data_IF_637735218575
#
_entry.id   IF_637735218575
#
_cell.length_a   1.000
_cell.length_b   1.000
_cell.length_c   1.000
_cell.angle_alpha   90.00
_cell.angle_beta   90.00
_cell.angle_gamma   90.00
#
_symmetry.space_group_name_H-M   'P 1'
#
loop_
_entity.id
_entity.type
_entity.pdbx_description
1 polymer ?
#
# COMPACT_ATOMS: atom_id res chain seq x y z
N UNK A 1 3.25 61.68 21.62
CA UNK A 1 2.51 60.86 21.69
C UNK A 1 1.52 59.74 20.25
N UNK A 2 1.44 60.85 19.44
CA UNK A 2 0.97 60.71 17.94
C UNK A 2 1.75 59.24 17.47
N UNK A 3 3.51 59.58 17.74
CA UNK A 3 4.07 58.83 17.03
C UNK A 3 4.39 56.99 17.70
N UNK A 4 3.53 56.65 18.73
CA UNK A 4 3.47 55.77 19.36
C UNK A 4 2.54 54.93 18.55
N UNK A 5 1.23 55.74 17.98
CA UNK A 5 0.19 54.87 17.31
C UNK A 5 0.38 54.35 16.42
N UNK A 6 1.66 55.48 15.15
CA UNK A 6 1.96 54.71 14.35
C UNK A 6 2.50 53.23 14.11
N UNK A 7 3.65 52.69 15.05
CA UNK A 7 3.96 52.25 15.68
C UNK A 7 3.34 50.27 15.84
N UNK A 8 1.93 51.18 16.65
CA UNK A 8 0.94 49.77 16.21
C UNK A 8 0.78 48.94 15.56
N UNK A 9 0.29 49.55 14.29
CA UNK A 9 0.20 49.19 13.44
C UNK A 9 1.06 48.29 12.49
N UNK A 10 2.08 48.11 12.80
CA UNK A 10 3.23 47.03 12.25
C UNK A 10 3.52 46.03 12.70
N UNK A 11 3.07 45.72 14.34
CA UNK A 11 3.62 44.68 14.84
C UNK A 11 2.46 43.36 14.50
N UNK A 12 1.47 43.57 13.29
CA UNK A 12 0.45 42.49 13.26
C UNK A 12 1.26 41.90 11.43
N UNK A 13 1.83 41.92 11.58
CA UNK A 13 2.95 41.20 10.41
C UNK A 13 3.44 39.81 10.93
N UNK A 14 2.96 38.89 11.34
CA UNK A 14 3.27 37.70 12.03
C UNK A 14 4.51 37.71 11.46
N UNK A 15 5.99 37.66 11.65
CA UNK A 15 7.23 37.32 11.27
C UNK A 15 7.04 35.93 11.36
N UNK A 16 6.61 34.93 10.77
CA UNK A 16 7.42 33.98 10.82
C UNK A 16 8.52 33.34 11.48
N UNK A 17 8.75 32.87 12.34
CA UNK A 17 9.59 32.54 13.31
C UNK A 17 9.89 31.33 12.03
N UNK A 18 11.43 32.13 11.45
CA UNK A 18 12.13 30.79 10.50
C UNK A 18 13.34 30.02 11.80
N UNK A 19 12.48 28.91 12.14
CA UNK A 19 13.51 27.79 13.38
C UNK A 19 15.24 27.94 12.97
N UNK A 20 15.61 28.29 13.56
CA UNK A 20 17.21 28.08 13.12
C UNK A 20 17.55 26.63 12.60
N UNK A 21 17.72 26.31 11.87
CA UNK A 21 18.22 24.99 11.17
C UNK A 21 19.44 24.51 12.41
N UNK A 22 19.29 24.10 13.61
CA UNK A 22 20.43 23.11 14.17
C UNK A 22 20.44 21.99 13.25
N UNK A 23 21.37 21.50 12.67
CA UNK A 23 21.98 20.30 12.18
C UNK A 23 22.53 19.25 13.46
N UNK A 24 21.35 19.19 14.23
CA UNK A 24 21.98 17.58 14.41
C UNK A 24 20.96 16.70 13.87
N UNK A 25 21.51 15.76 12.84
CA UNK A 25 20.85 15.33 12.01
C UNK A 25 20.30 14.42 13.02
N UNK A 26 18.66 14.69 12.93
CA UNK A 26 17.71 14.11 13.70
C UNK A 26 17.50 12.51 13.14
N UNK A 27 17.79 11.71 14.13
CA UNK A 27 17.41 10.30 13.34
C UNK A 27 15.72 10.67 12.98
N UNK A 28 15.65 9.43 11.59
CA UNK A 28 14.27 9.17 11.08
C UNK A 28 13.32 9.03 11.86
N UNK A 29 13.75 8.54 13.58
CA UNK A 29 12.90 8.08 14.15
C UNK A 29 12.44 9.27 15.08
N UNK A 30 13.66 10.62 15.30
CA UNK A 30 12.90 11.35 16.50
C UNK A 30 12.13 11.80 15.19
N UNK A 31 12.30 12.00 14.24
CA UNK A 31 11.24 12.86 13.40
C UNK A 31 10.04 12.14 13.12
N UNK A 32 9.97 11.27 13.20
CA UNK A 32 8.73 10.32 13.61
C UNK A 32 8.07 10.78 14.51
N UNK A 33 8.59 10.38 15.95
CA UNK A 33 7.95 10.64 17.12
C UNK A 33 7.40 12.02 17.09
N UNK A 34 8.09 13.43 16.35
CA UNK A 34 7.80 14.32 16.70
C UNK A 34 6.12 14.45 15.69
N UNK A 35 5.50 13.94 15.04
CA UNK A 35 4.86 14.08 13.77
C UNK A 35 3.80 13.98 14.38
N UNK A 36 3.41 13.54 15.54
CA UNK A 36 2.20 13.89 15.97
C UNK A 36 0.68 12.74 15.69
N UNK A 37 -0.22 12.83 16.12
CA UNK A 37 -1.33 12.04 15.94
C UNK A 37 -1.71 11.63 13.91
N UNK A 38 -1.19 12.54 13.28
CA UNK A 38 -1.20 12.46 11.96
C UNK A 38 -0.73 11.10 11.58
N UNK A 39 0.78 10.94 11.77
CA UNK A 39 2.01 10.26 11.48
C UNK A 39 1.29 8.51 12.09
N UNK A 40 0.69 8.39 13.33
CA UNK A 40 -0.33 7.36 13.36
C UNK A 40 -1.05 6.30 12.24
N UNK A 41 -2.20 7.56 12.29
CA UNK A 41 -2.86 7.44 11.09
C UNK A 41 -2.42 7.06 9.57
N UNK A 42 -1.42 7.66 9.35
CA UNK A 42 -0.65 7.43 7.97
C UNK A 42 0.18 5.78 8.27
N UNK A 43 0.96 5.43 9.04
CA UNK A 43 1.28 4.20 9.53
C UNK A 43 -0.08 3.32 9.48
N UNK A 44 -0.88 3.37 10.23
CA UNK A 44 -2.18 2.47 9.96
C UNK A 44 -2.32 2.47 8.39
N UNK A 45 -2.51 3.33 7.96
CA UNK A 45 -3.17 3.32 6.37
C UNK A 45 -2.08 2.80 5.91
N UNK A 46 -0.82 2.32 5.91
CA UNK A 46 0.17 2.35 5.21
C UNK A 46 0.20 0.44 5.33
N UNK A 47 -0.13 0.22 6.48
CA UNK A 47 -0.59 -1.50 7.41
C UNK A 47 -1.56 -1.68 6.40
N UNK A 48 -2.59 -0.87 6.61
CA UNK A 48 -4.39 -1.76 5.62
C UNK A 48 -3.86 -2.00 4.13
N UNK A 49 -2.91 -0.99 3.40
CA UNK A 49 -2.43 -0.81 2.30
C UNK A 49 -1.47 -2.37 1.71
N UNK A 50 -0.87 -2.57 2.05
CA UNK A 50 -0.10 -3.79 2.46
C UNK A 50 -0.49 -5.00 2.33
N UNK A 51 -1.53 -5.00 3.45
CA UNK A 51 -2.41 -6.08 3.99
C UNK A 51 -3.20 -6.43 2.40
N UNK A 52 -4.17 -5.41 1.74
CA UNK A 52 -4.86 -5.16 0.40
C UNK A 52 -3.71 -5.84 -0.20
N UNK A 53 -2.76 -5.05 -0.04
CA UNK A 53 -1.89 -5.55 -1.44
C UNK A 53 -1.17 -7.10 -1.67
N UNK A 54 -0.85 -7.73 -0.58
CA UNK A 54 -0.50 -8.92 -0.03
C UNK A 54 -1.97 -9.97 -1.18
N UNK A 55 -2.31 -9.63 -0.22
CA UNK A 55 -4.32 -10.19 -0.22
C UNK A 55 -4.18 -10.69 -2.06
N UNK A 56 -4.54 -9.55 -2.37
CA UNK A 56 -4.34 -9.37 -4.11
C UNK A 56 -3.56 -9.85 -4.89
N UNK A 57 -2.32 -10.09 -4.40
CA UNK A 57 -0.93 -10.59 -5.28
C UNK A 57 -0.80 -11.93 -5.35
N UNK A 58 -1.23 -12.53 -4.22
CA UNK A 58 -1.77 -13.97 -3.28
C UNK A 58 -2.81 -14.19 -4.24
N UNK A 59 -3.74 -14.02 -4.82
CA UNK A 59 -4.89 -14.06 -5.74
C UNK A 59 -4.48 -14.51 -6.57
N UNK A 60 -3.90 -13.40 -7.48
CA UNK A 60 -3.73 -13.60 -8.81
C UNK A 60 -2.60 -14.25 -8.77
N UNK A 61 -1.38 -14.90 -8.06
CA UNK A 61 -0.88 -15.87 -8.42
C UNK A 61 -0.95 -16.74 -7.97
N UNK A 62 -2.50 -17.19 -7.14
CA UNK A 62 -3.16 -18.43 -7.16
C UNK A 62 -4.03 -18.80 -8.39
N UNK A 63 -4.15 -17.70 -8.95
CA UNK A 63 -5.31 -17.84 -10.41
C UNK A 63 -4.40 -18.20 -11.39
N UNK A 64 -2.78 -17.63 -11.80
CA UNK A 64 -1.88 -18.04 -12.75
C UNK A 64 -0.84 -18.85 -12.33
N UNK A 65 -1.61 -20.28 -11.38
CA UNK A 65 -0.99 -21.45 -11.47
C UNK A 65 -2.35 -22.66 -11.66
N UNK A 66 -2.69 -22.37 -13.01
CA UNK A 66 -3.16 -23.25 -13.73
C UNK A 66 -2.26 -24.90 -13.74
N UNK A 67 -2.30 -25.73 -12.50
CA UNK A 67 -1.31 -27.06 -12.12
C UNK A 67 -1.33 -27.62 -13.79
N UNK A 68 0.25 -28.02 -13.99
CA UNK A 68 0.69 -28.03 -15.08
C UNK A 68 0.05 -30.27 -15.45
N UNK A 69 0.15 -30.38 -14.30
CA UNK A 69 -0.78 -31.84 -14.37
C UNK A 69 -1.77 -31.67 -15.10
N UNK A 70 -3.03 -30.68 -14.43
CA UNK A 70 -4.21 -30.58 -15.02
C UNK A 70 -4.38 -30.14 -16.71
N UNK A 71 -3.17 -29.56 -17.35
CA UNK A 71 -3.41 -29.44 -18.44
C UNK A 71 -2.32 -30.60 -19.57
N UNK A 72 -1.90 -31.51 -18.67
CA UNK A 72 -1.31 -32.68 -19.87
C UNK A 72 -2.13 -33.43 -19.36
N UNK A 73 -3.07 -33.62 -18.29
CA UNK A 73 -3.98 -34.77 -18.34
C UNK A 73 -5.32 -34.70 -19.20
N UNK A 74 -5.76 -32.86 -19.00
CA UNK A 74 -6.78 -32.72 -20.26
C UNK A 74 -6.14 -32.87 -21.97
N UNK A 75 -5.01 -32.92 -21.71
CA UNK A 75 -4.44 -33.12 -23.46
C UNK A 75 -4.34 -34.70 -23.64
N UNK A 76 -3.70 -35.59 -22.76
CA UNK A 76 -4.18 -37.04 -22.95
C UNK A 76 -5.32 -37.58 -23.31
N UNK A 77 -6.19 -36.98 -22.10
CA UNK A 77 -7.81 -37.37 -22.38
C UNK A 77 -8.38 -36.99 -23.21
N UNK A 78 -8.35 -36.15 -24.52
CA UNK A 78 -8.14 -35.32 -25.45
C UNK A 78 -7.69 -36.62 -26.47
N UNK A 79 -6.10 -36.75 -26.64
CA UNK A 79 -5.89 -37.37 -27.74
C UNK A 79 -6.36 -39.09 -27.46
N UNK A 80 -6.75 -39.44 -26.35
CA UNK A 80 -7.26 -40.92 -26.30
C UNK A 80 -8.81 -40.62 -26.38
N UNK A 81 -9.14 -39.44 -26.81
CA UNK A 81 -10.81 -39.44 -27.20
C UNK A 81 -11.84 -39.97 -26.23
N UNK A 82 -11.53 -39.52 -24.73
CA UNK A 82 -12.12 -39.97 -23.57
C UNK A 82 -12.29 -38.21 -22.99
N UNK A 83 -13.54 -37.67 -23.86
CA UNK A 83 -13.76 -36.54 -23.42
C UNK A 83 -15.00 -36.36 -21.94
N UNK A 84 -15.31 -37.49 -21.78
CA UNK A 84 -16.13 -37.82 -20.66
C UNK A 84 -15.50 -37.44 -19.28
N UNK A 85 -14.56 -38.09 -19.27
CA UNK A 85 -13.26 -37.88 -18.32
C UNK A 85 -12.57 -36.73 -18.49
N UNK A 86 -12.33 -35.88 -19.84
CA UNK A 86 -11.52 -34.61 -19.93
C UNK A 86 -12.63 -33.52 -18.87
N UNK A 87 -14.17 -33.59 -18.96
CA UNK A 87 -15.04 -32.78 -18.39
C UNK A 87 -15.41 -33.02 -17.06
N UNK A 88 -15.05 -34.03 -16.68
CA UNK A 88 -14.98 -34.53 -15.53
C UNK A 88 -13.77 -34.04 -14.34
N UNK A 89 -12.34 -34.01 -15.32
CA UNK A 89 -11.46 -33.48 -14.85
C UNK A 89 -11.89 -31.90 -14.83
N UNK A 90 -12.11 -31.16 -15.72
CA UNK A 90 -12.46 -29.59 -15.76
C UNK A 90 -13.48 -29.16 -14.41
N UNK A 91 -14.50 -30.02 -14.10
CA UNK A 91 -15.29 -29.83 -13.64
C UNK A 91 -14.58 -29.71 -11.74
N UNK A 92 -13.63 -30.50 -11.65
CA UNK A 92 -12.82 -30.71 -10.59
C UNK A 92 -11.40 -29.60 -10.42
N UNK A 93 -11.74 -28.63 -10.97
CA UNK A 93 -10.69 -27.83 -11.14
C UNK A 93 -11.26 -26.39 -10.89
N UNK A 94 -11.43 -25.74 -9.98
CA UNK A 94 -12.10 -24.51 -9.85
C UNK A 94 -11.00 -23.67 -9.60
N UNK A 95 -10.62 -22.65 -10.54
CA UNK A 95 -9.88 -21.74 -10.33
C UNK A 95 -10.39 -20.39 -10.17
N UNK A 96 -10.31 -20.11 -8.84
CA UNK A 96 -11.24 -18.70 -8.75
C UNK A 96 -10.49 -17.52 -9.71
#
# INVERSE_FOLDING_TARGET
MLFNLLQSGMDAVAVEAVPQQQEMTLSFFDLFLKGGALMWVLLALSIVAIYIFGKKWWMIRKAGQIDKNFMKDIHDFIHDGKIKSAVALCQKYDSP
#
